data_IF_311679544465
#
_entry.id   IF_311679544465
#
_cell.length_a   1.000
_cell.length_b   1.000
_cell.length_c   1.000
_cell.angle_alpha   90.00
_cell.angle_beta   90.00
_cell.angle_gamma   90.00
#
_symmetry.space_group_name_H-M   'P 1'
#
loop_
_entity.id
_entity.type
_entity.pdbx_description
1 polymer ?
#
# COMPACT_ATOMS: atom_id res chain seq x y z
N UNK A 1 28.62 -43.68 15.13
CA UNK A 1 27.94 -42.77 14.88
C UNK A 1 27.88 -43.10 12.87
N UNK A 2 26.63 -43.19 12.66
CA UNK A 2 26.42 -43.97 11.70
C UNK A 2 26.64 -43.07 10.32
N UNK A 3 26.74 -43.82 9.19
CA UNK A 3 27.22 -43.02 7.76
C UNK A 3 26.75 -41.82 7.57
N UNK A 4 25.44 -41.62 7.69
CA UNK A 4 23.78 -40.70 7.96
C UNK A 4 24.24 -40.10 8.44
N UNK A 5 24.95 -39.49 9.91
CA UNK A 5 25.41 -38.78 10.46
C UNK A 5 26.30 -38.17 10.02
N UNK A 6 27.63 -38.91 9.64
CA UNK A 6 28.94 -37.53 8.68
C UNK A 6 28.07 -37.17 7.98
N UNK A 7 27.32 -38.13 6.98
CA UNK A 7 26.88 -37.07 5.67
C UNK A 7 25.99 -35.60 6.11
N UNK A 8 25.26 -35.78 7.11
CA UNK A 8 24.45 -34.81 7.85
C UNK A 8 25.66 -33.57 8.06
N UNK A 9 26.52 -34.30 8.74
CA UNK A 9 27.48 -33.42 9.37
C UNK A 9 28.59 -31.77 8.73
N UNK A 10 28.65 -33.03 7.81
CA UNK A 10 29.38 -32.55 6.17
C UNK A 10 28.59 -31.46 5.52
N UNK A 11 27.15 -32.00 5.40
CA UNK A 11 26.61 -30.61 4.79
C UNK A 11 26.03 -28.95 5.56
N UNK A 12 26.16 -29.90 6.70
CA UNK A 12 25.81 -28.57 7.20
C UNK A 12 27.17 -27.52 7.94
N UNK A 13 28.45 -28.43 7.85
CA UNK A 13 29.91 -27.82 7.62
C UNK A 13 29.39 -27.31 6.61
N UNK A 14 29.47 -27.39 5.55
CA UNK A 14 29.16 -26.85 3.75
C UNK A 14 28.70 -25.71 3.73
N UNK A 15 27.28 -25.87 4.41
CA UNK A 15 26.49 -24.89 4.48
C UNK A 15 26.72 -23.60 5.00
N UNK A 16 27.15 -24.21 6.48
CA UNK A 16 27.83 -22.78 7.53
C UNK A 16 29.22 -22.34 6.68
N UNK A 17 29.97 -22.81 5.87
CA UNK A 17 30.89 -22.46 5.40
C UNK A 17 30.50 -21.48 4.12
N UNK A 18 29.25 -21.88 2.90
CA UNK A 18 28.86 -20.99 2.37
C UNK A 18 27.52 -19.87 2.67
N UNK A 19 26.94 -19.91 3.91
CA UNK A 19 26.74 -18.76 4.70
C UNK A 19 27.81 -17.75 5.36
N UNK A 20 29.11 -18.19 5.80
CA UNK A 20 30.19 -17.45 6.22
C UNK A 20 31.15 -16.96 5.50
N UNK A 21 31.00 -17.50 4.36
CA UNK A 21 31.83 -16.58 2.90
C UNK A 21 31.16 -16.28 1.81
N UNK A 22 29.77 -16.23 1.54
CA UNK A 22 29.32 -15.61 0.20
C UNK A 22 28.12 -14.89 0.85
N UNK A 23 27.55 -15.01 2.04
CA UNK A 23 26.39 -14.53 2.20
C UNK A 23 26.45 -12.66 2.58
N UNK A 24 25.50 -12.02 1.07
CA UNK A 24 25.78 -10.94 1.43
C UNK A 24 25.45 -9.57 2.44
N UNK A 25 24.25 -10.66 3.76
CA UNK A 25 23.70 -10.11 4.83
C UNK A 25 25.16 -9.78 5.68
N UNK A 26 26.72 -10.62 5.71
CA UNK A 26 27.61 -9.75 6.60
C UNK A 26 28.33 -9.35 5.67
N UNK A 27 28.19 -8.67 4.82
CA UNK A 27 28.27 -7.05 4.13
C UNK A 27 27.56 -5.98 4.41
N UNK A 28 26.16 -6.55 4.63
CA UNK A 28 25.57 -5.34 4.65
C UNK A 28 23.96 -5.75 5.89
N UNK A 29 24.31 -4.42 6.60
CA UNK A 29 24.04 -4.61 7.88
C UNK A 29 22.62 -4.27 7.68
N UNK A 30 21.87 -5.40 7.20
CA UNK A 30 19.95 -5.08 7.61
C UNK A 30 19.55 -5.11 9.06
N UNK A 31 19.14 -4.06 9.51
CA UNK A 31 17.73 -4.20 10.14
C UNK A 31 16.62 -4.73 10.15
N UNK A 32 16.44 -6.39 10.38
CA UNK A 32 15.32 -7.39 10.04
C UNK A 32 14.05 -6.00 11.08
N UNK A 33 13.13 -6.20 10.71
CA UNK A 33 11.83 -5.85 11.58
C UNK A 33 11.36 -6.12 12.65
N UNK A 34 11.12 -7.60 12.60
CA UNK A 34 11.54 -8.55 13.78
C UNK A 34 11.88 -8.20 14.89
N UNK A 35 13.32 -8.27 14.66
CA UNK A 35 14.04 -7.76 15.62
C UNK A 35 14.34 -6.70 16.58
N UNK A 36 12.84 -6.01 16.34
CA UNK A 36 12.70 -4.35 16.83
C UNK A 36 10.99 -4.22 16.85
N UNK A 37 10.65 -5.62 16.65
CA UNK A 37 8.68 -5.41 16.01
C UNK A 37 8.63 -4.72 17.92
N UNK A 38 9.19 -4.74 18.68
CA UNK A 38 8.43 -4.34 20.63
C UNK A 38 8.78 -2.36 20.18
N UNK A 39 9.18 -1.87 19.15
CA UNK A 39 9.58 -0.69 19.24
C UNK A 39 8.75 -0.32 17.59
N UNK A 40 7.97 -0.41 16.92
CA UNK A 40 7.22 -0.54 15.40
C UNK A 40 6.17 -0.76 16.22
N UNK A 41 5.12 0.57 15.53
CA UNK A 41 3.92 0.64 15.65
C UNK A 41 2.92 -0.84 15.44
N UNK A 42 2.00 -0.74 15.62
CA UNK A 42 0.90 -2.13 15.31
C UNK A 42 0.57 -1.44 14.17
N UNK A 43 0.03 -2.24 13.01
CA UNK A 43 -0.63 -2.03 11.75
C UNK A 43 -2.38 -2.10 12.18
N UNK A 44 -2.80 -1.55 12.04
CA UNK A 44 -4.34 -1.67 11.74
C UNK A 44 -5.39 -1.73 10.66
N UNK A 45 -6.35 -2.64 10.55
CA UNK A 45 -7.54 -1.92 9.35
C UNK A 45 -8.75 -1.57 9.51
N UNK A 46 -9.00 -0.56 8.74
CA UNK A 46 -10.79 -0.21 9.11
C UNK A 46 -11.38 -0.12 7.30
N UNK A 47 -11.70 -1.27 7.13
CA UNK A 47 -12.21 -1.42 5.68
C UNK A 47 -13.61 -1.21 5.78
N UNK A 48 -14.11 -0.18 4.67
CA UNK A 48 -15.50 0.54 4.35
C UNK A 48 -15.39 0.01 3.15
N UNK A 49 -16.71 -0.83 2.76
CA UNK A 49 -17.43 -1.60 1.66
C UNK A 49 -18.58 -0.31 1.42
N UNK A 50 -18.26 0.10 -0.11
CA UNK A 50 -19.55 0.82 -0.33
C UNK A 50 -20.09 -0.15 -1.81
N UNK A 51 -21.43 0.08 -2.06
CA UNK A 51 -22.18 0.08 -2.84
C UNK A 51 -22.22 0.47 -3.94
N UNK A 52 -21.50 0.38 -4.89
CA UNK A 52 -21.61 1.22 -6.70
C UNK A 52 -23.14 1.42 -6.68
N UNK A 53 -23.13 2.78 -7.21
CA UNK A 53 -24.49 3.81 -7.06
C UNK A 53 -24.87 3.23 -8.57
N UNK A 54 -26.54 3.02 -8.19
CA UNK A 54 -27.38 2.11 -9.34
C UNK A 54 -29.52 3.02 -9.14
N UNK A 55 -28.80 4.46 -10.04
CA UNK A 55 -30.17 5.73 -10.00
C UNK A 55 -30.87 5.08 -10.63
N UNK A 56 -30.12 4.68 -12.75
CA UNK A 56 -30.50 4.22 -13.60
C UNK A 56 -29.94 3.22 -14.30
N UNK A 57 -31.16 2.10 -14.92
CA UNK A 57 -30.43 0.13 -15.44
C UNK A 57 -29.61 0.62 -16.46
N UNK A 58 -29.03 1.71 -16.81
CA UNK A 58 -27.95 1.70 -17.71
C UNK A 58 -26.46 2.47 -17.91
N UNK A 59 -26.40 3.42 -17.12
CA UNK A 59 -25.58 3.96 -17.40
C UNK A 59 -24.97 5.05 -15.73
N UNK A 60 -24.61 4.02 -14.95
CA UNK A 60 -24.08 4.72 -13.49
C UNK A 60 -22.59 3.92 -13.49
N UNK A 61 -22.20 3.93 -11.92
CA UNK A 61 -21.35 3.07 -11.56
C UNK A 61 -21.25 1.46 -11.58
N UNK A 62 -22.41 0.89 -11.69
CA UNK A 62 -22.70 -0.51 -11.80
C UNK A 62 -22.68 -0.86 -13.15
N UNK A 63 -22.95 -0.05 -13.91
CA UNK A 63 -23.61 0.14 -15.57
C UNK A 63 -21.74 -0.04 -16.15
N UNK A 64 -21.19 0.80 -15.37
CA UNK A 64 -19.48 1.34 -16.39
C UNK A 64 -18.81 -0.36 -15.74
N UNK A 65 -18.99 -1.11 -14.22
CA UNK A 65 -18.01 -1.58 -14.21
C UNK A 65 -18.78 -2.87 -14.98
N UNK A 66 -20.17 -3.46 -14.89
CA UNK A 66 -20.52 -4.34 -16.05
C UNK A 66 -20.34 -4.28 -17.63
N UNK A 67 -20.34 -3.00 -17.90
CA UNK A 67 -19.99 -2.98 -19.36
C UNK A 67 -18.31 -3.31 -19.53
N UNK A 68 -17.97 -3.01 -18.60
CA UNK A 68 -15.90 -3.25 -18.72
C UNK A 68 -15.51 -4.33 -18.81
N UNK A 69 -16.48 -5.18 -17.81
CA UNK A 69 -16.28 -6.87 -17.61
C UNK A 69 -16.75 -7.75 -18.72
N UNK A 70 -17.77 -7.04 -19.55
CA UNK A 70 -18.45 -7.54 -20.69
C UNK A 70 -17.68 -7.70 -21.65
N UNK A 71 -16.87 -6.27 -21.71
CA UNK A 71 -15.75 -6.14 -22.65
C UNK A 71 -14.56 -6.39 -22.69
N UNK A 72 -14.10 -6.90 -21.47
CA UNK A 72 -12.54 -7.69 -21.38
C UNK A 72 -12.93 -8.88 -21.28
N UNK A 73 -14.06 -9.63 -21.28
CA UNK A 73 -14.59 -10.95 -21.59
C UNK A 73 -14.65 -11.34 -23.26
N UNK A 74 -15.46 -10.34 -23.70
CA UNK A 74 -15.42 -9.96 -25.68
C UNK A 74 -14.21 -9.96 -26.09
N UNK A 75 -13.54 -9.14 -25.79
CA UNK A 75 -12.22 -8.72 -26.40
C UNK A 75 -11.07 -9.19 -25.93
N UNK A 76 -10.55 -9.47 -24.46
CA UNK A 76 -9.45 -10.11 -24.07
C UNK A 76 -8.89 -11.70 -25.03
N UNK A 77 -7.77 -11.66 -24.96
CA UNK A 77 -7.23 -12.48 -26.01
C UNK A 77 -7.17 -13.58 -24.66
N UNK A 78 -6.22 -14.74 -24.95
CA UNK A 78 -5.72 -15.71 -23.99
C UNK A 78 -4.42 -14.87 -23.96
N UNK A 79 -3.99 -13.83 -23.53
CA UNK A 79 -2.43 -13.47 -23.83
C UNK A 79 -2.43 -12.64 -22.22
N UNK A 80 -1.68 -13.29 -21.40
CA UNK A 80 -1.09 -12.21 -20.19
C UNK A 80 -0.45 -11.08 -20.21
N UNK A 81 0.05 -10.77 -21.51
CA UNK A 81 0.69 -9.02 -21.65
C UNK A 81 -0.82 -8.14 -21.86
N UNK A 82 -2.07 -9.09 -22.35
CA UNK A 82 -3.55 -8.33 -22.16
C UNK A 82 -4.06 -7.81 -20.98
N UNK A 83 -3.86 -8.70 -19.94
CA UNK A 83 -4.02 -8.40 -18.81
C UNK A 83 -3.29 -7.61 -17.96
N UNK A 84 -1.98 -7.71 -18.03
CA UNK A 84 -1.04 -6.75 -17.89
C UNK A 84 -1.24 -5.10 -17.87
N UNK A 85 -1.07 -4.77 -19.48
CA UNK A 85 -1.21 -3.91 -19.57
C UNK A 85 -2.50 -3.39 -20.35
N UNK A 86 -3.70 -3.70 -20.34
CA UNK A 86 -4.89 -3.47 -20.44
C UNK A 86 -5.97 -3.48 -19.46
N UNK A 87 -6.15 -4.94 -19.56
CA UNK A 87 -7.18 -5.36 -18.41
C UNK A 87 -7.04 -4.37 -16.92
N UNK A 88 -5.39 -4.63 -16.63
CA UNK A 88 -5.34 -4.95 -14.60
C UNK A 88 -5.47 -2.74 -15.05
N UNK A 89 -4.75 -2.24 -16.20
CA UNK A 89 -4.88 -1.01 -15.89
C UNK A 89 -6.08 -0.37 -16.12
N UNK A 90 -7.31 -1.01 -16.71
CA UNK A 90 -8.49 -0.40 -16.98
C UNK A 90 -9.37 -0.48 -15.77
N UNK A 91 -9.07 -2.04 -14.79
CA UNK A 91 -10.14 -2.45 -13.90
C UNK A 91 -9.56 -1.11 -12.48
N UNK A 92 -7.97 -1.19 -12.67
CA UNK A 92 -7.70 -0.21 -11.59
C UNK A 92 -8.23 1.03 -11.71
N UNK A 93 -8.34 1.81 -12.86
CA UNK A 93 -8.64 3.37 -13.28
C UNK A 93 -10.37 3.21 -12.87
N UNK A 94 -11.22 1.75 -13.46
CA UNK A 94 -12.49 1.85 -13.54
C UNK A 94 -12.81 1.78 -11.14
N UNK A 95 -11.79 0.97 -10.94
CA UNK A 95 -12.16 1.05 -9.37
C UNK A 95 -11.83 1.91 -8.50
N UNK A 96 -10.98 3.58 -9.50
CA UNK A 96 -10.47 4.35 -8.54
C UNK A 96 -12.18 5.95 -8.76
N UNK A 97 -12.07 5.72 -9.87
CA UNK A 97 -12.95 7.37 -9.91
C UNK A 97 -13.56 7.25 -11.54
N UNK A 98 -14.18 7.58 -12.02
CA UNK A 98 -14.81 8.29 -13.19
C UNK A 98 -14.28 8.56 -14.05
N UNK A 99 -13.39 10.23 -13.83
CA UNK A 99 -12.37 10.53 -14.24
C UNK A 99 -11.00 9.64 -14.41
N UNK A 100 -10.23 8.79 -13.57
CA UNK A 100 -9.65 7.98 -13.87
C UNK A 100 -9.95 7.14 -14.97
N UNK A 101 -10.99 6.29 -14.93
CA UNK A 101 -11.58 5.75 -15.93
C UNK A 101 -11.61 6.30 -17.74
N UNK A 102 -12.36 7.48 -17.43
CA UNK A 102 -12.32 8.26 -18.78
C UNK A 102 -10.91 8.55 -19.34
N UNK A 103 -10.30 8.53 -18.49
CA UNK A 103 -8.70 8.93 -18.57
C UNK A 103 -7.41 7.37 -19.13
N UNK A 104 -8.07 6.31 -18.34
CA UNK A 104 -7.65 4.96 -18.92
C UNK A 104 -8.07 4.56 -20.22
N UNK A 105 -9.07 5.03 -20.57
CA UNK A 105 -9.62 4.45 -22.16
C UNK A 105 -9.19 4.92 -22.74
N UNK A 106 -8.75 6.29 -22.79
CA UNK A 106 -8.05 7.48 -23.72
C UNK A 106 -7.09 6.72 -23.94
N UNK A 107 -6.09 6.55 -22.87
CA UNK A 107 -4.54 5.74 -22.65
C UNK A 107 -4.43 4.87 -23.67
N UNK A 108 -5.46 3.52 -23.26
CA UNK A 108 -5.08 2.41 -23.27
C UNK A 108 -6.14 2.62 -24.92
N UNK A 109 -6.39 3.62 -25.63
CA UNK A 109 -6.89 3.69 -27.05
C UNK A 109 -8.19 3.14 -27.01
N UNK A 110 -9.35 2.57 -26.09
CA UNK A 110 -10.70 2.30 -26.12
C UNK A 110 -11.01 3.17 -27.12
N UNK A 111 -12.07 2.85 -27.94
CA UNK A 111 -12.40 3.58 -28.60
C UNK A 111 -14.10 2.64 -28.29
N UNK A 112 -14.46 2.55 -27.65
CA UNK A 112 -15.80 1.44 -27.70
C UNK A 112 -16.81 2.36 -26.97
N UNK A 113 -17.90 3.00 -27.66
CA UNK A 113 -19.42 3.72 -27.64
C UNK A 113 -19.56 3.35 -26.11
N UNK A 114 -20.15 2.01 -26.34
CA UNK A 114 -20.78 1.55 -24.65
C UNK A 114 -19.93 1.89 -23.33
N UNK A 115 -18.28 1.51 -23.39
CA UNK A 115 -17.63 2.23 -22.54
C UNK A 115 -17.65 3.47 -22.39
N UNK A 116 -17.51 4.57 -23.22
CA UNK A 116 -17.51 6.00 -23.54
C UNK A 116 -18.17 6.57 -22.80
N UNK A 117 -19.62 6.32 -22.86
CA UNK A 117 -21.16 6.58 -22.31
C UNK A 117 -21.05 6.21 -21.53
N UNK A 118 -21.30 5.03 -20.87
CA UNK A 118 -20.90 4.45 -19.18
C UNK A 118 -20.19 5.44 -18.26
N UNK A 119 -18.87 6.01 -19.06
CA UNK A 119 -17.91 6.71 -18.16
C UNK A 119 -18.82 8.01 -18.30
N UNK A 120 -18.91 8.57 -19.17
CA UNK A 120 -19.76 9.96 -19.17
C UNK A 120 -20.66 9.78 -18.24
N UNK A 121 -21.55 8.88 -18.28
CA UNK A 121 -22.77 8.91 -17.75
C UNK A 121 -22.36 8.63 -15.90
N UNK A 122 -21.24 8.01 -15.50
CA UNK A 122 -21.09 8.05 -14.05
C UNK A 122 -20.45 9.27 -13.90
N UNK A 123 -19.69 9.58 -14.63
CA UNK A 123 -18.95 11.42 -14.41
C UNK A 123 -19.87 12.31 -14.34
N UNK A 124 -20.84 12.37 -14.85
CA UNK A 124 -22.01 13.45 -14.47
C UNK A 124 -22.93 13.25 -13.41
N UNK A 125 -22.70 11.85 -13.12
CA UNK A 125 -23.62 11.49 -11.75
C UNK A 125 -22.66 11.86 -10.43
N UNK A 126 -21.13 11.68 -10.80
CA UNK A 126 -20.13 12.16 -9.80
C UNK A 126 -20.53 13.28 -9.63
N UNK A 127 -19.93 14.23 -10.58
CA UNK A 127 -19.83 15.57 -10.26
C UNK A 127 -21.53 16.50 -9.80
N UNK A 128 -22.87 15.82 -9.58
CA UNK A 128 -23.65 15.68 -9.13
C UNK A 128 -24.00 16.31 -7.89
N UNK A 129 -23.11 14.46 -7.55
CA UNK A 129 -23.04 14.03 -6.30
C UNK A 129 -21.77 15.48 -5.24
N UNK A 130 -20.48 15.40 -6.17
CA UNK A 130 -20.05 16.45 -5.59
C UNK A 130 -20.29 17.60 -5.35
N UNK A 131 -21.16 18.19 -6.32
CA UNK A 131 -21.71 19.49 -6.08
C UNK A 131 -22.53 19.84 -4.88
N UNK A 132 -23.09 18.62 -3.74
CA UNK A 132 -23.69 18.74 -2.73
C UNK A 132 -23.00 17.81 -1.50
N UNK A 133 -21.85 17.83 -1.88
CA UNK A 133 -20.65 17.63 -1.03
C UNK A 133 -21.02 18.54 0.80
N UNK A 134 -21.62 19.30 0.74
CA UNK A 134 -21.77 20.26 1.96
C UNK A 134 -23.40 19.90 2.47
N UNK A 135 -24.41 19.43 1.63
CA UNK A 135 -25.44 18.95 1.82
C UNK A 135 -25.90 17.81 2.22
N UNK A 136 -24.78 16.84 1.80
CA UNK A 136 -24.89 15.30 1.45
C UNK A 136 -24.26 14.72 2.77
N UNK A 137 -22.80 15.51 3.00
CA UNK A 137 -22.08 15.06 4.64
C UNK A 137 -23.13 15.77 5.95
N UNK A 138 -24.31 16.88 5.61
CA UNK A 138 -24.58 17.86 6.74
C UNK A 138 -25.89 16.95 7.25
N UNK A 139 -27.03 16.91 5.88
CA UNK A 139 -28.22 16.81 6.07
C UNK A 139 -28.76 15.64 5.69
N UNK A 140 -28.26 14.62 5.00
CA UNK A 140 -28.52 13.24 4.90
C UNK A 140 -27.50 12.41 4.82
N UNK A 141 -27.56 11.42 6.25
CA UNK A 141 -26.50 10.76 6.42
C UNK A 141 -26.68 9.14 5.80
N UNK A 142 -28.17 9.02 5.08
CA UNK A 142 -28.40 7.72 4.82
C UNK A 142 -28.36 7.98 2.91
N UNK A 143 -27.98 8.71 2.40
CA UNK A 143 -27.99 9.30 1.07
C UNK A 143 -26.81 8.21 0.97
N UNK A 144 -27.06 7.50 -0.42
CA UNK A 144 -25.81 6.20 -1.50
C UNK A 144 -24.81 7.32 -1.73
N UNK A 145 -23.57 7.32 -0.95
CA UNK A 145 -22.41 7.89 -1.95
C UNK A 145 -21.78 6.80 -2.57
N UNK A 146 -21.20 7.58 -3.69
CA UNK A 146 -20.23 6.70 -4.82
C UNK A 146 -18.63 6.82 -3.38
N UNK A 147 -17.24 6.15 -4.49
CA UNK A 147 -16.36 5.93 -3.49
C UNK A 147 -16.04 7.22 -2.69
N UNK A 148 -15.71 8.68 -3.80
CA UNK A 148 -14.77 9.81 -3.16
C UNK A 148 -16.16 10.46 -2.11
N UNK A 149 -17.12 10.31 -2.00
CA UNK A 149 -17.95 10.74 -0.76
C UNK A 149 -17.80 10.07 0.17
N UNK A 150 -18.15 8.51 -0.33
CA UNK A 150 -17.42 7.36 1.48
C UNK A 150 -16.29 7.94 1.98
N UNK A 151 -15.11 8.21 1.23
CA UNK A 151 -14.53 8.72 1.59
C UNK A 151 -13.98 10.27 2.42
N UNK A 152 -14.49 10.36 1.62
CA UNK A 152 -15.52 12.53 2.76
C UNK A 152 -16.27 12.07 3.98
N UNK A 153 -17.17 10.96 4.25
CA UNK A 153 -17.97 11.05 5.05
C UNK A 153 -17.06 10.52 6.03
N UNK A 154 -16.04 9.68 5.48
CA UNK A 154 -15.38 8.99 6.62
C UNK A 154 -14.38 9.95 7.47
N UNK A 155 -14.21 10.70 6.74
CA UNK A 155 -13.20 12.22 6.81
C UNK A 155 -14.02 12.85 7.99
N UNK A 156 -14.72 13.05 7.71
CA UNK A 156 -15.69 14.43 8.27
C UNK A 156 -16.32 13.43 9.64
N UNK A 157 -16.99 11.88 9.59
CA UNK A 157 -17.55 11.44 11.06
C UNK A 157 -16.30 10.94 12.04
N UNK A 158 -14.93 10.23 11.24
CA UNK A 158 -14.42 9.10 12.22
C UNK A 158 -12.95 9.73 12.06
N UNK A 159 -12.95 10.86 12.13
CA UNK A 159 -11.66 11.58 12.36
C UNK A 159 -12.01 13.40 13.39
N UNK A 160 -10.95 13.64 13.89
CA UNK A 160 -10.72 14.63 14.52
C UNK A 160 -10.16 15.61 13.26
N UNK A 161 -10.43 15.90 12.37
CA UNK A 161 -9.69 16.86 11.66
C UNK A 161 -9.89 17.96 11.14
N UNK A 162 -11.02 18.99 12.27
CA UNK A 162 -11.42 19.99 12.21
C UNK A 162 -11.07 20.26 14.44
N UNK A 163 -11.06 19.72 14.52
CA UNK A 163 -10.58 19.79 16.58
C UNK A 163 -9.95 19.26 16.63
N UNK A 164 -8.99 18.38 16.36
CA UNK A 164 -7.17 17.91 16.51
C UNK A 164 -6.23 18.60 15.33
N UNK A 165 -5.56 19.95 16.15
CA UNK A 165 -4.53 20.45 14.83
C UNK A 165 -3.42 19.11 14.78
N UNK A 166 -3.12 18.01 15.29
CA UNK A 166 -1.99 17.09 15.10
C UNK A 166 -2.74 15.83 14.12
N UNK A 167 -4.06 16.03 13.77
CA UNK A 167 -4.20 15.23 13.02
C UNK A 167 -4.07 15.22 11.11
N UNK A 168 -3.78 14.57 11.16
CA UNK A 168 -2.79 14.76 10.02
C UNK A 168 -3.11 13.39 9.29
N UNK A 169 -3.81 13.38 7.95
CA UNK A 169 -4.12 12.30 6.94
C UNK A 169 -3.63 12.00 5.72
N UNK A 170 -2.83 11.08 5.36
CA UNK A 170 -2.33 10.77 4.16
C UNK A 170 -3.32 10.08 3.10
N UNK A 171 -3.88 10.35 1.97
CA UNK A 171 -4.75 9.93 0.96
C UNK A 171 -3.82 9.24 0.03
N UNK A 172 -3.87 8.34 -0.96
CA UNK A 172 -3.41 7.45 -1.41
C UNK A 172 -4.41 7.14 -2.87
N UNK A 173 -4.04 7.17 -3.69
CA UNK A 173 -4.85 6.63 -5.28
C UNK A 173 -3.75 6.25 -6.19
N UNK A 174 -3.92 5.67 -6.80
CA UNK A 174 -3.03 5.42 -8.71
C UNK A 174 -3.39 6.24 -9.70
N UNK A 175 -4.36 7.15 -9.19
CA UNK A 175 -4.74 7.60 -10.15
C UNK A 175 -4.77 9.64 -10.33
N UNK A 176 -3.60 10.19 -10.93
CA UNK A 176 -3.81 11.58 -11.07
C UNK A 176 -4.97 12.88 -11.14
N UNK A 177 -5.93 11.56 -11.80
CA UNK A 177 -6.99 12.27 -11.74
C UNK A 177 -7.97 12.08 -11.11
N UNK A 178 -8.38 11.09 -10.58
CA UNK A 178 -9.07 10.86 -9.07
C UNK A 178 -8.52 11.99 -7.80
N UNK A 179 -7.04 12.06 -7.67
CA UNK A 179 -6.16 12.40 -6.90
C UNK A 179 -6.65 13.95 -7.02
N UNK A 180 -6.38 14.48 -8.21
CA UNK A 180 -7.25 16.19 -8.30
C UNK A 180 -8.87 16.25 -8.06
N UNK A 181 -9.16 15.28 -8.50
CA UNK A 181 -10.75 15.70 -8.05
C UNK A 181 -11.23 15.65 -6.92
N UNK A 182 -10.47 14.71 -5.93
CA UNK A 182 -10.54 14.50 -4.22
C UNK A 182 -9.93 15.61 -3.87
N UNK A 183 -8.77 16.39 -3.87
CA UNK A 183 -8.23 17.94 -3.31
C UNK A 183 -9.24 18.39 -3.45
N UNK A 184 -10.22 18.76 -4.86
CA UNK A 184 -10.95 19.78 -5.12
C UNK A 184 -11.94 19.60 -4.13
N UNK A 185 -12.58 18.65 -3.98
CA UNK A 185 -13.82 18.02 -3.01
C UNK A 185 -13.44 18.19 -2.04
N UNK A 186 -12.16 17.89 -1.30
CA UNK A 186 -11.49 18.38 -0.03
C UNK A 186 -11.73 19.64 0.45
N UNK A 187 -11.38 20.54 -0.63
CA UNK A 187 -10.76 21.48 -0.13
C UNK A 187 -12.09 22.74 0.02
N UNK A 188 -13.62 22.30 -1.37
CA UNK A 188 -14.69 22.83 -1.50
C UNK A 188 -15.44 22.27 0.26
N UNK A 189 -15.17 21.09 0.78
CA UNK A 189 -15.56 21.05 1.99
C UNK A 189 -15.08 22.12 3.15
N UNK A 190 -13.92 21.82 3.09
CA UNK A 190 -12.98 22.09 4.47
C UNK A 190 -12.37 23.97 4.11
N UNK A 191 -12.02 24.28 2.96
CA UNK A 191 -11.24 25.17 3.26
C UNK A 191 -12.00 26.88 3.86
N UNK A 192 -13.60 26.77 3.99
CA UNK A 192 -13.68 27.75 4.76
C UNK A 192 -13.53 27.36 6.43
N UNK A 193 -13.89 26.35 6.73
CA UNK A 193 -13.34 25.68 8.34
C UNK A 193 -11.75 25.99 8.49
N UNK A 194 -10.89 26.36 7.71
CA UNK A 194 -9.49 26.45 7.74
C UNK A 194 -8.69 25.47 7.82
N UNK A 195 -9.04 24.88 7.00
CA UNK A 195 -8.48 23.19 7.14
C UNK A 195 -8.03 23.01 5.34
N UNK A 196 -7.64 22.69 5.08
CA UNK A 196 -7.20 22.50 3.45
C UNK A 196 -5.88 21.65 3.21
N UNK A 197 -6.05 20.70 1.56
CA UNK A 197 -5.42 19.32 1.38
C UNK A 197 -4.46 20.02 0.53
N UNK A 198 -3.33 18.96 0.46
CA UNK A 198 -2.02 19.91 -0.95
C UNK A 198 -2.14 18.19 -1.79
N UNK A 199 -1.77 18.20 -2.91
CA UNK A 199 -1.37 17.45 -3.65
C UNK A 199 0.19 17.15 -3.76
N UNK A 200 0.69 15.83 -3.91
CA UNK A 200 1.26 15.07 -3.94
C UNK A 200 1.68 14.24 -5.27
N UNK A 201 2.47 14.58 -6.23
CA UNK A 201 2.02 13.23 -7.72
C UNK A 201 3.14 13.82 -8.60
N UNK A 202 2.96 12.69 -9.48
CA UNK A 202 4.54 12.79 -10.88
C UNK A 202 3.97 13.42 -11.53
N UNK A 203 2.70 14.26 -11.92
CA UNK A 203 2.54 15.87 -12.50
C UNK A 203 3.65 16.89 -12.21
N UNK A 204 3.56 16.87 -10.93
CA UNK A 204 4.58 18.15 -9.96
C UNK A 204 5.66 18.07 -10.54
N UNK A 205 6.06 19.62 -10.39
CA UNK A 205 7.79 20.13 -10.91
C UNK A 205 8.12 19.70 -9.04
N UNK A 206 9.60 19.59 -8.95
CA UNK A 206 10.02 19.04 -7.92
C UNK A 206 9.84 20.11 -6.55
N UNK A 207 10.16 21.73 -7.13
CA UNK A 207 9.55 22.51 -6.00
C UNK A 207 8.30 22.32 -5.41
N UNK A 208 7.26 22.48 -6.38
CA UNK A 208 5.75 21.82 -5.91
C UNK A 208 5.72 20.77 -4.92
N UNK A 209 6.63 19.88 -5.35
CA UNK A 209 6.28 18.68 -4.31
C UNK A 209 7.06 19.17 -3.01
N UNK A 210 8.05 19.24 -3.03
CA UNK A 210 9.12 20.32 -1.95
C UNK A 210 7.74 20.64 -0.94
N UNK A 211 7.42 22.18 -1.52
CA UNK A 211 6.56 23.07 -0.66
C UNK A 211 5.06 22.13 -0.11
N UNK A 212 4.61 21.07 -1.23
CA UNK A 212 3.29 20.27 -0.29
C UNK A 212 3.88 19.67 0.43
N UNK A 213 5.09 18.80 0.47
CA UNK A 213 5.54 18.17 1.97
C UNK A 213 5.68 18.86 3.17
N UNK A 214 6.42 20.22 3.01
CA UNK A 214 6.32 21.38 4.08
C UNK A 214 5.70 21.74 4.26
N UNK A 215 4.53 21.80 3.82
CA UNK A 215 3.44 22.48 4.05
C UNK A 215 2.35 21.67 4.82
N UNK A 216 2.33 20.23 4.68
CA UNK A 216 1.93 19.88 5.36
C UNK A 216 2.47 19.04 6.89
N UNK A 217 3.78 19.03 6.74
CA UNK A 217 4.94 19.11 7.99
C UNK A 217 4.65 20.28 8.94
N UNK A 218 4.54 21.27 8.33
CA UNK A 218 4.62 22.55 9.43
C UNK A 218 3.54 23.51 9.72
N UNK A 219 2.59 23.62 8.58
CA UNK A 219 1.35 23.73 8.29
C UNK A 219 0.14 23.73 9.26
N UNK A 220 -0.56 24.43 10.33
CA UNK A 220 -1.13 23.33 11.10
C UNK A 220 -3.04 23.28 10.54
N UNK A 221 -2.64 24.29 9.02
CA UNK A 221 -4.34 24.35 8.26
C UNK A 221 -4.16 23.48 7.65
N UNK A 222 -2.66 22.60 6.80
CA UNK A 222 -2.97 21.94 6.21
C UNK A 222 -2.80 20.27 6.86
N UNK A 223 -4.10 20.06 6.53
CA UNK A 223 -4.35 18.68 7.15
C UNK A 223 -4.35 17.12 6.79
N UNK A 224 -4.31 17.51 5.16
CA UNK A 224 -4.28 16.41 4.71
C UNK A 224 -3.46 16.69 3.17
N UNK A 225 -2.30 15.22 3.06
CA UNK A 225 -1.73 15.38 1.70
C UNK A 225 -2.44 14.02 0.98
N UNK A 226 -2.64 14.46 -0.59
CA UNK A 226 -3.36 13.44 -1.36
C UNK A 226 -2.28 12.88 -2.14
N UNK A 227 -1.74 11.81 -2.61
CA UNK A 227 -0.65 11.04 -3.23
C UNK A 227 -0.84 10.29 -3.96
N UNK A 228 -0.28 10.18 -5.43
CA UNK A 228 0.05 8.96 -6.23
C UNK A 228 1.28 7.98 -5.69
N UNK A 229 1.17 7.01 -6.09
CA UNK A 229 2.04 6.32 -5.90
C UNK A 229 3.76 6.10 -6.20
N UNK A 230 3.87 7.24 -7.28
CA UNK A 230 5.40 7.17 -7.52
C UNK A 230 5.56 9.22 -6.84
N UNK A 231 4.37 9.75 -6.30
CA UNK A 231 4.57 10.66 -5.42
C UNK A 231 5.12 10.41 -3.73
N UNK A 232 4.73 9.63 -3.68
CA UNK A 232 5.35 9.12 -2.55
C UNK A 232 6.59 8.59 -2.24
N UNK A 233 7.57 8.48 -3.33
CA UNK A 233 9.01 7.45 -2.89
C UNK A 233 9.89 8.52 -2.03
N UNK A 234 10.45 7.58 -1.14
CA UNK A 234 11.87 8.50 -0.92
C UNK A 234 11.31 9.48 0.97
N UNK A 235 9.48 9.52 1.18
CA UNK A 235 8.97 10.83 1.45
C UNK A 235 9.05 9.89 3.09
N UNK A 236 8.64 10.88 4.20
CA UNK A 236 8.46 10.25 5.06
C UNK A 236 7.30 10.74 6.40
N UNK A 237 5.98 10.25 6.19
CA UNK A 237 5.01 10.64 7.03
C UNK A 237 4.51 9.97 7.86
N UNK A 238 5.60 9.70 8.85
CA UNK A 238 5.00 9.04 9.93
C UNK A 238 4.53 9.29 11.42
N UNK A 239 4.41 11.22 11.32
CA UNK A 239 3.47 12.65 11.16
C UNK A 239 1.94 12.04 11.42
N UNK A 240 1.58 11.58 9.91
CA UNK A 240 -0.09 11.29 9.94
C UNK A 240 -0.67 10.47 10.69
N UNK A 241 -1.91 10.11 11.06
CA UNK A 241 -2.37 9.38 12.16
C UNK A 241 -2.95 8.09 11.46
N UNK A 242 -2.97 8.26 10.10
CA UNK A 242 -3.46 7.00 9.41
C UNK A 242 -3.53 7.73 7.94
N UNK A 243 -3.62 6.40 7.19
CA UNK A 243 -3.11 6.35 5.78
C UNK A 243 -4.85 6.17 4.83
N UNK A 244 -5.44 6.58 4.05
CA UNK A 244 -6.63 6.56 3.55
C UNK A 244 -6.52 5.73 2.02
N UNK A 245 -6.57 4.70 1.18
CA UNK A 245 -6.55 4.35 0.40
C UNK A 245 -8.04 4.52 -0.49
N UNK A 246 -8.01 5.50 -1.54
CA UNK A 246 -9.20 5.60 -2.10
C UNK A 246 -9.21 4.44 -3.30
N UNK A 247 -8.41 3.90 -3.76
CA UNK A 247 -8.19 2.47 -4.64
C UNK A 247 -6.98 1.35 -3.67
N UNK A 248 -7.44 0.52 -3.75
CA UNK A 248 -6.48 -1.11 -4.18
C UNK A 248 -5.84 -0.75 -5.08
N UNK A 249 -4.40 -0.92 -4.99
CA UNK A 249 -3.80 -1.45 -6.03
C UNK A 249 -3.40 -2.76 -6.18
N UNK A 250 -3.13 -3.31 -7.50
CA UNK A 250 -3.17 -4.66 -8.21
C UNK A 250 -1.93 -5.24 -8.12
N UNK A 251 -0.75 -4.73 -7.43
CA UNK A 251 0.37 -4.83 -6.49
C UNK A 251 0.51 -5.01 -5.42
N UNK A 252 1.07 -6.06 -4.90
CA UNK A 252 0.80 -6.11 -3.25
C UNK A 252 2.17 -4.86 -2.75
N UNK A 253 3.18 -5.30 -3.42
CA UNK A 253 4.07 -4.40 -3.15
C UNK A 253 3.92 -2.39 -3.41
N UNK A 254 3.03 -2.28 -4.16
CA UNK A 254 2.62 -0.84 -4.16
C UNK A 254 1.34 -0.33 -3.15
N UNK A 255 0.67 -0.87 -2.26
CA UNK A 255 -0.30 -0.89 -0.95
C UNK A 255 0.84 -1.12 -0.31
N UNK A 256 2.13 -1.84 -0.06
CA UNK A 256 2.97 -1.89 1.07
C UNK A 256 4.25 -1.05 1.36
N UNK A 257 3.95 -0.27 0.17
CA UNK A 257 5.14 0.82 0.29
C UNK A 257 4.08 2.22 0.72
N UNK A 258 2.86 1.78 -0.25
CA UNK A 258 1.94 3.35 0.79
C UNK A 258 1.33 2.76 2.26
N UNK A 259 1.32 2.00 2.56
CA UNK A 259 1.38 1.58 4.31
C UNK A 259 2.98 1.93 4.73
N UNK A 260 3.91 1.86 3.97
CA UNK A 260 5.58 1.90 4.62
C UNK A 260 5.71 3.36 4.84
N UNK A 261 5.07 4.03 4.21
CA UNK A 261 5.33 5.83 4.32
C UNK A 261 4.82 6.47 5.85
N UNK A 262 4.34 5.55 6.76
CA UNK A 262 3.93 6.03 7.87
C UNK A 262 4.74 4.90 9.21
N UNK A 263 4.73 3.48 8.39
CA UNK A 263 5.40 2.36 9.37
C UNK A 263 6.60 2.68 9.36
N UNK A 264 7.37 3.45 9.92
CA UNK A 264 9.16 3.73 9.84
C UNK A 264 9.27 4.05 11.26
N UNK A 265 10.56 3.24 11.21
CA UNK A 265 11.48 3.12 12.59
C UNK A 265 11.29 5.06 13.00
N UNK A 266 11.26 5.42 14.04
CA UNK A 266 11.08 7.06 14.91
C UNK A 266 9.52 6.89 14.85
N UNK A 267 8.66 6.34 14.19
CA UNK A 267 7.43 6.46 14.92
C UNK A 267 7.06 6.24 15.93
N UNK A 268 6.11 7.13 16.71
CA UNK A 268 5.75 6.74 18.17
C UNK A 268 4.83 5.44 18.45
N UNK A 269 5.57 4.17 18.55
CA UNK A 269 5.18 2.93 19.18
C UNK A 269 3.48 3.27 19.49
N UNK A 270 2.75 3.46 20.53
CA UNK A 270 1.60 4.02 20.94
C UNK A 270 1.04 4.65 19.96
N UNK A 271 1.56 4.69 18.83
CA UNK A 271 0.34 5.44 17.53
C UNK A 271 0.25 4.11 17.01
N UNK A 272 -1.21 3.68 16.43
CA UNK A 272 -1.36 2.52 15.35
C UNK A 272 -0.90 3.19 13.94
N UNK A 273 -0.90 2.14 13.16
CA UNK A 273 -0.70 2.55 11.42
C UNK A 273 -1.84 1.80 11.24
N UNK A 274 -3.23 3.36 11.25
CA UNK A 274 -4.34 2.65 10.56
C UNK A 274 -4.59 2.96 9.00
N UNK A 275 -4.65 1.54 8.49
CA UNK A 275 -5.32 1.58 6.52
C UNK A 275 -6.69 1.97 6.86
N UNK A 276 -7.25 3.08 6.37
CA UNK A 276 -8.48 3.44 5.58
C UNK A 276 -8.45 2.50 4.38
N UNK A 277 -9.48 1.36 3.84
CA UNK A 277 -9.40 1.30 2.46
C UNK A 277 -11.28 0.93 2.28
N UNK A 278 -11.05 1.61 0.52
CA UNK A 278 -12.65 2.06 0.27
C UNK A 278 -12.70 1.46 -0.44
N UNK A 279 -13.44 0.31 -0.63
CA UNK A 279 -13.48 -0.61 -1.76
C UNK A 279 -15.38 -1.01 -2.28
N UNK A 280 -15.58 -1.16 -3.62
CA UNK A 280 -16.79 -1.74 -4.35
C UNK A 280 -17.04 -3.19 -3.74
N UNK A 281 -18.10 -3.36 -3.05
CA UNK A 281 -18.55 -4.35 -2.43
C UNK A 281 -19.11 -5.38 -3.62
N UNK A 282 -19.18 -6.69 -3.49
CA UNK A 282 -19.99 -7.26 -4.67
C UNK A 282 -18.78 -7.34 -5.95
N UNK A 283 -17.91 -7.06 -5.96
CA UNK A 283 -17.27 -6.46 -7.12
C UNK A 283 -15.49 -7.46 -6.88
N UNK A 284 -15.37 -7.62 -8.65
CA UNK A 284 -13.99 -7.54 -8.45
C UNK A 284 -12.36 -7.03 -7.74
N UNK A 285 -12.99 -5.97 -7.11
CA UNK A 285 -12.03 -5.45 -6.32
C UNK A 285 -12.40 -5.79 -4.79
N UNK A 286 -13.19 -6.05 -4.23
CA UNK A 286 -13.87 -6.82 -3.18
C UNK A 286 -12.75 -8.37 -2.98
N UNK A 287 -12.77 -8.78 -4.19
CA UNK A 287 -11.77 -10.04 -4.12
C UNK A 287 -10.50 -9.86 -3.91
N UNK A 288 -10.30 -8.61 -4.75
CA UNK A 288 -8.47 -8.07 -4.37
C UNK A 288 -8.26 -8.36 -3.36
N UNK A 289 -9.37 -7.16 -2.49
CA UNK A 289 -8.98 -6.57 -1.37
C UNK A 289 -9.35 -7.81 -0.09
N UNK A 290 -9.99 -8.90 -0.16
CA UNK A 290 -9.84 -9.80 0.69
C UNK A 290 -8.49 -11.06 0.30
N UNK A 291 -7.80 -11.04 -0.99
CA UNK A 291 -6.59 -11.62 -1.03
C UNK A 291 -5.81 -10.70 -0.66
N UNK A 292 -5.66 -9.52 -0.40
CA UNK A 292 -4.63 -8.78 -0.01
C UNK A 292 -4.52 -8.61 1.74
N UNK A 293 -5.55 -8.90 2.01
CA UNK A 293 -6.14 -8.54 3.94
C UNK A 293 -5.99 -9.99 4.30
N UNK A 294 -6.50 -11.27 3.47
CA UNK A 294 -6.83 -12.43 4.33
C UNK A 294 -5.65 -13.26 4.12
N UNK A 295 -5.47 -13.48 2.46
CA UNK A 295 -4.58 -14.00 1.93
C UNK A 295 -2.70 -13.91 2.57
N UNK A 296 -2.48 -12.28 2.00
CA UNK A 296 -1.03 -11.71 2.59
C UNK A 296 -0.89 -11.02 3.64
N UNK A 297 -2.24 -10.73 4.39
CA UNK A 297 -2.27 -10.19 5.86
C UNK A 297 -1.52 -8.69 5.66
N UNK A 298 -1.45 -8.16 4.31
CA UNK A 298 -0.64 -6.43 4.41
C UNK A 298 -1.29 -5.48 5.30
N UNK A 299 -2.39 -5.98 5.84
CA UNK A 299 -2.40 -4.22 6.46
C UNK A 299 -2.57 -5.20 8.14
N UNK A 300 -1.62 -6.28 8.58
CA UNK A 300 -1.34 -6.67 9.95
C UNK A 300 0.15 -6.57 10.17
N UNK A 301 0.48 -7.04 8.92
CA UNK A 301 2.21 -7.53 8.56
C UNK A 301 3.23 -6.56 7.51
N UNK A 302 3.95 -6.24 7.70
CA UNK A 302 5.15 -5.74 6.60
C UNK A 302 5.09 -6.92 5.83
N UNK A 303 5.62 -7.07 4.34
CA UNK A 303 6.08 -7.93 3.24
C UNK A 303 7.25 -8.14 3.41
N UNK A 304 8.06 -7.55 4.38
CA UNK A 304 9.69 -7.23 4.35
C UNK A 304 10.10 -8.89 4.32
N UNK A 305 10.86 -9.43 2.78
CA UNK A 305 11.15 -10.15 2.77
C UNK A 305 10.36 -10.98 1.84
N UNK A 306 9.43 -10.73 1.27
CA UNK A 306 8.39 -11.29 1.18
C UNK A 306 8.54 -10.98 -0.58
N UNK A 307 9.10 -10.03 -1.03
CA UNK A 307 9.41 -9.75 -2.30
C UNK A 307 9.27 -10.52 -3.47
N UNK A 308 9.92 -11.79 -3.55
CA UNK A 308 9.78 -12.89 -3.81
C UNK A 308 8.56 -13.15 -4.30
N UNK A 309 7.88 -13.63 -3.38
CA UNK A 309 6.64 -14.08 -3.38
C UNK A 309 5.70 -13.19 -3.80
N UNK A 310 5.65 -11.95 -3.71
CA UNK A 310 4.79 -11.14 -4.90
C UNK A 310 4.74 -11.50 -6.44
N UNK A 311 5.85 -11.40 -6.60
CA UNK A 311 5.72 -12.25 -8.50
C UNK A 311 5.10 -12.96 -8.59
N UNK A 312 5.22 -14.79 -7.56
CA UNK A 312 4.29 -15.89 -7.80
C UNK A 312 2.63 -15.50 -7.61
N UNK A 313 2.63 -14.76 -6.78
CA UNK A 313 0.97 -14.09 -6.49
C UNK A 313 0.89 -12.94 -7.62
N UNK A 314 1.34 -12.35 -8.16
CA UNK A 314 0.70 -11.63 -9.31
C UNK A 314 0.10 -12.59 -10.52
N UNK A 315 1.21 -13.45 -10.40
CA UNK A 315 1.04 -14.54 -11.60
C UNK A 315 -0.20 -15.35 -11.34
N UNK A 316 -0.66 -15.77 -10.75
CA UNK A 316 -2.08 -16.36 -9.77
C UNK A 316 -2.87 -15.36 -10.23
N UNK A 317 -2.63 -13.90 -9.81
CA UNK A 317 -3.52 -13.12 -9.88
C UNK A 317 -4.49 -13.02 -11.40
N UNK A 318 -3.50 -12.94 -12.53
CA UNK A 318 -3.13 -12.92 -13.33
C UNK A 318 -3.98 -14.24 -14.49
N UNK A 319 -3.78 -14.99 -13.86
CA UNK A 319 -4.15 -16.37 -14.46
C UNK A 319 -5.74 -16.57 -13.97
N UNK A 320 -5.94 -16.35 -13.03
CA UNK A 320 -6.91 -16.26 -12.63
C UNK A 320 -8.23 -15.10 -13.25
N UNK A 321 -7.86 -13.95 -14.08
CA UNK A 321 -8.61 -13.15 -14.27
C UNK A 321 -8.34 -13.58 -15.68
N UNK A 322 -7.42 -14.23 -16.52
CA UNK A 322 -7.53 -14.99 -17.65
C UNK A 322 -8.81 -15.66 -17.59
N UNK A 323 -8.73 -16.84 -17.08
CA UNK A 323 -9.71 -17.68 -16.65
C UNK A 323 -11.29 -16.73 -16.53
N UNK A 324 -11.50 -16.07 -15.89
CA UNK A 324 -12.60 -15.16 -15.81
C UNK A 324 -12.77 -13.99 -15.31
N UNK A 325 -12.87 -12.68 -15.73
CA UNK A 325 -13.41 -11.29 -15.14
C UNK A 325 -13.62 -10.83 -14.17
N UNK A 326 -15.13 -12.05 -14.32
CA UNK A 326 -16.26 -11.44 -13.08
C UNK A 326 -15.75 -12.44 -12.20
N UNK A 327 -15.55 -14.02 -12.20
CA UNK A 327 -15.14 -14.81 -10.81
C UNK A 327 -14.18 -15.80 -10.78
N UNK A 328 -13.27 -15.10 -11.70
CA UNK A 328 -11.87 -15.88 -11.91
C UNK A 328 -10.89 -15.76 -10.28
N UNK A 329 -10.97 -14.58 -9.72
CA UNK A 329 -10.33 -14.68 -8.59
C UNK A 329 -10.89 -14.47 -7.35
N UNK A 330 -12.36 -15.03 -7.31
CA UNK A 330 -13.01 -15.74 -6.17
C UNK A 330 -12.44 -17.18 -6.38
N UNK A 331 -12.82 -18.17 -8.19
CA UNK A 331 -12.83 -19.55 -8.21
C UNK A 331 -11.47 -19.29 -7.42
N UNK A 332 -10.22 -18.81 -7.76
CA UNK A 332 -9.00 -18.96 -7.00
C UNK A 332 -8.78 -18.52 -5.95
N UNK A 333 -9.36 -17.80 -5.00
CA UNK A 333 -9.32 -17.46 -3.94
C UNK A 333 -8.92 -18.44 -2.78
N UNK A 334 -9.34 -19.41 -2.68
CA UNK A 334 -9.16 -20.69 -1.49
C UNK A 334 -7.79 -20.94 -2.37
N UNK A 335 -7.77 -21.35 -3.36
CA UNK A 335 -6.01 -21.87 -3.89
C UNK A 335 -4.60 -20.65 -3.86
N UNK A 336 -5.06 -19.29 -3.93
CA UNK A 336 -4.16 -18.10 -3.89
C UNK A 336 -3.90 -17.78 -2.10
N UNK A 337 -5.02 -18.15 -1.36
CA UNK A 337 -4.52 -18.06 0.44
C UNK A 337 -3.80 -18.96 0.69
N UNK A 338 -4.16 -20.45 -0.33
CA UNK A 338 -2.93 -22.15 0.52
C UNK A 338 -1.33 -21.21 0.52
N UNK A 339 -1.48 -20.46 -1.40
CA UNK A 339 -0.25 -20.30 -1.65
C UNK A 339 0.54 -19.39 -1.07
N UNK A 340 -0.27 -18.22 -0.13
CA UNK A 340 0.15 -17.40 -0.08
C UNK A 340 0.51 -17.27 1.83
N UNK A 341 0.26 -18.46 2.25
CA UNK A 341 -0.01 -19.19 3.36
C UNK A 341 1.62 -20.07 3.61
N UNK A 342 1.71 -20.72 2.02
CA UNK A 342 2.85 -21.79 1.69
C UNK A 342 4.00 -20.61 2.19
N UNK A 343 4.08 -19.74 1.53
CA UNK A 343 4.87 -18.71 1.10
C UNK A 343 5.46 -18.08 1.98
N UNK A 344 4.42 -17.56 2.90
CA UNK A 344 4.77 -16.95 4.23
C UNK A 344 5.71 -17.84 5.29
N UNK A 345 5.45 -19.20 5.57
CA UNK A 345 5.82 -20.41 6.13
C UNK A 345 7.39 -20.44 6.16
N UNK A 346 7.37 -20.61 4.24
CA UNK A 346 8.62 -20.93 3.66
C UNK A 346 9.64 -19.54 4.08
N UNK A 347 9.34 -18.19 4.04
CA UNK A 347 10.53 -16.98 4.12
C UNK A 347 10.49 -16.97 5.80
N UNK A 348 9.46 -17.38 6.39
CA UNK A 348 9.43 -17.30 7.77
C UNK A 348 10.93 -18.63 8.56
N UNK A 349 10.74 -19.92 8.22
CA UNK A 349 11.52 -21.05 8.13
C UNK A 349 13.19 -20.06 7.37
N UNK A 350 13.35 -19.34 6.37
CA UNK A 350 14.34 -18.99 6.01
C UNK A 350 15.14 -18.00 7.19
N UNK A 351 14.39 -17.21 7.28
CA UNK A 351 14.46 -16.16 8.35
C UNK A 351 14.77 -16.75 9.79
N UNK A 352 14.02 -17.63 10.44
CA UNK A 352 14.41 -18.61 11.19
C UNK A 352 16.11 -19.33 11.68
N UNK A 353 16.07 -19.89 10.24
CA UNK A 353 17.65 -20.35 9.52
C UNK A 353 18.36 -19.37 9.39
N UNK A 354 18.58 -18.13 9.22
CA UNK A 354 19.36 -17.06 9.41
C UNK A 354 19.06 -16.58 10.43
N UNK A 355 18.81 -16.21 11.73
CA UNK A 355 18.55 -16.08 13.07
C UNK A 355 19.46 -17.10 13.73
N UNK A 356 18.87 -17.99 13.38
CA UNK A 356 20.01 -19.52 13.87
C UNK A 356 21.68 -19.33 13.67
N UNK A 357 21.86 -19.09 12.21
CA UNK A 357 22.99 -18.16 11.89
C UNK A 357 24.09 -17.49 12.34
N UNK A 358 23.08 -16.76 12.65
CA UNK A 358 23.85 -15.15 13.34
C UNK A 358 24.53 -15.36 14.54
N UNK A 359 23.19 -16.13 15.23
CA UNK A 359 23.88 -16.17 16.86
C UNK A 359 25.25 -16.42 17.05
N UNK A 360 26.06 -16.33 16.37
CA UNK A 360 27.18 -16.80 16.42
C UNK A 360 27.90 -15.25 17.26
N UNK A 361 28.47 -15.60 18.47
CA UNK A 361 28.69 -14.46 19.68
C UNK A 361 29.73 -13.28 19.26
N UNK A 362 30.34 -13.52 18.52
CA UNK A 362 31.02 -12.12 18.59
C UNK A 362 30.46 -10.64 18.59
N UNK A 363 28.74 -10.89 17.97
CA UNK A 363 28.39 -9.38 17.42
C UNK A 363 27.82 -8.78 18.85
N UNK A 364 27.51 -10.18 19.99
CA UNK A 364 26.79 -9.98 20.86
C UNK A 364 27.79 -8.73 21.69
N UNK A 365 29.00 -9.64 22.12
CA UNK A 365 30.11 -8.78 22.50
C UNK A 365 30.51 -7.06 22.35
N UNK A 366 29.95 -6.89 21.09
CA UNK A 366 30.38 -5.82 20.37
C UNK A 366 29.35 -4.79 20.27
N UNK A 367 27.87 -5.36 20.46
CA UNK A 367 26.92 -4.50 20.91
C UNK A 367 26.78 -4.42 22.27
N UNK A 368 27.30 -5.04 23.15
CA UNK A 368 27.37 -4.78 24.32
C UNK A 368 28.21 -3.71 24.67
N UNK A 369 29.64 -3.54 24.35
CA UNK A 369 30.79 -2.75 24.49
C UNK A 369 30.11 -1.23 23.67
N UNK A 370 29.44 -1.15 22.84
CA UNK A 370 29.09 0.23 22.10
C UNK A 370 27.92 0.57 22.91
N UNK A 371 27.14 -0.16 23.43
CA UNK A 371 25.88 0.13 24.77
C UNK A 371 26.41 0.53 25.74
N UNK A 372 27.76 -0.10 26.39
CA UNK A 372 28.80 0.76 27.52
C UNK A 372 29.19 2.01 27.08
N UNK A 373 29.79 2.24 25.69
CA UNK A 373 30.48 3.01 25.64
C UNK A 373 29.64 4.34 25.11
N UNK A 374 28.06 4.39 24.67
CA UNK A 374 27.30 5.18 24.49
C UNK A 374 26.24 5.53 25.62
N UNK A 375 26.35 4.47 27.04
CA UNK A 375 25.94 5.02 27.61
C UNK A 375 27.10 5.77 29.00
N UNK A 376 28.33 5.99 28.66
CA UNK A 376 29.13 6.76 29.04
C UNK A 376 29.28 8.17 28.66
N UNK A 377 28.61 8.56 27.92
CA UNK A 377 28.85 10.15 27.43
C UNK A 377 29.87 10.47 27.22
N UNK A 378 30.84 9.84 26.55
CA UNK A 378 32.05 9.79 25.81
C UNK A 378 32.18 10.04 24.27
N UNK A 379 31.90 11.13 23.67
CA UNK A 379 31.87 10.79 22.14
C UNK A 379 33.57 10.23 21.75
N UNK A 380 34.63 10.38 22.21
CA UNK A 380 35.57 10.01 21.71
C UNK A 380 36.15 8.66 22.12
N UNK A 381 35.29 8.12 22.87
CA UNK A 381 35.22 6.72 23.07
C UNK A 381 34.07 5.91 22.18
N UNK A 382 33.13 6.58 21.85
CA UNK A 382 32.32 6.19 20.22
C UNK A 382 33.15 6.24 19.19
N UNK A 383 33.52 7.16 18.86
CA UNK A 383 34.31 7.16 17.78
C UNK A 383 34.87 6.05 17.49
N UNK A 384 36.36 6.26 18.49
CA UNK A 384 37.04 4.94 18.43
C UNK A 384 36.65 3.17 18.46
N UNK A 385 35.77 3.16 19.03
CA UNK A 385 35.12 1.90 18.89
C UNK A 385 34.56 1.77 17.83
N UNK A 386 33.53 2.79 16.85
CA UNK A 386 32.97 2.72 15.49
C UNK A 386 34.46 2.77 14.70
N UNK A 387 35.39 3.54 14.70
CA UNK A 387 36.29 2.83 14.01
C UNK A 387 37.43 1.40 13.68
N UNK A 388 36.92 1.49 15.16
CA UNK A 388 37.58 -0.16 15.51
C UNK A 388 37.04 -1.34 15.00
N UNK A 389 35.35 -0.98 15.29
CA UNK A 389 34.23 -1.80 14.41
C UNK A 389 34.63 -1.82 12.95
N UNK A 390 34.53 -0.47 12.63
CA UNK A 390 34.75 -0.60 10.87
C UNK A 390 35.91 -1.68 10.34
N UNK A 391 37.03 -1.20 10.71
CA UNK A 391 38.41 -1.78 10.66
C UNK A 391 38.01 -3.42 10.67
N UNK A 392 37.63 -4.12 11.72
CA UNK A 392 37.28 -5.72 11.95
C UNK A 392 36.38 -5.67 10.68
N UNK A 393 35.34 -4.78 10.72
CA UNK A 393 34.30 -5.22 9.10
C UNK A 393 34.80 -5.15 7.72
N UNK A 394 35.90 -4.79 7.43
CA UNK A 394 36.67 -4.73 6.77
C UNK A 394 36.64 -3.22 5.94
N UNK A 395 35.70 -1.96 6.90
CA UNK A 395 35.45 -1.00 5.80
C UNK A 395 36.42 -0.16 6.29
N UNK A 396 37.13 0.56 4.93
CA UNK A 396 38.55 1.77 5.27
C UNK A 396 38.05 2.83 5.33
#
# INVERSE_FOLDING_TARGET
LNAEDKGLSKVKQALAYICENYRIERKVIRNRRQLISEKMAKRTLHAIPYTPLSLNENYNEIGAIQNTLAYLSDNGEDDENYVTETAIPLLSALFSSPWAFEDALRRLKIDDGILLESAAAWRRQAENEHSLVNIALDEDPDLIKGRLMTAMDYIDQETDILDDESCKLVVFTAHNATLMEFLKLFNARYADMGVHAVAFGNHMEREELEDSVYAFQNDPECRVIICDETGGEGRNFQNAAQVIHLDIPWNANALEQRIGRLDRLGRNPDMDVKSVVIYADTSVEEQLFHIWKDGMKLFEQSLSGLEIITGELNELIIEALLDDYYTGLNNAFDDILDQAEEMRESVEDEQDFDLGATLYRPLSQGIDNVRSIYASEDDSLFATAMMGWGKQAGLN
#
